data_IF_859464989816
#
_entry.id   IF_859464989816
#
_cell.length_a   1.000
_cell.length_b   1.000
_cell.length_c   1.000
_cell.angle_alpha   90.00
_cell.angle_beta   90.00
_cell.angle_gamma   90.00
#
_symmetry.space_group_name_H-M   'P 1'
#
loop_
_entity.id
_entity.type
_entity.pdbx_description
1 polymer ?
#
# COMPACT_ATOMS: atom_id res chain seq x y z
N UNK A 1 -19.20 5.50 2.47
CA UNK A 1 -18.48 5.39 1.10
C UNK A 1 -18.60 3.71 1.08
N UNK A 2 -18.69 2.85 0.14
CA UNK A 2 -17.98 1.76 0.23
C UNK A 2 -17.33 0.92 0.77
N UNK A 3 -16.28 1.59 0.77
CA UNK A 3 -14.87 1.22 2.09
C UNK A 3 -15.14 0.87 3.26
N UNK A 4 -16.05 1.56 3.95
CA UNK A 4 -16.29 1.70 5.40
C UNK A 4 -16.61 0.54 6.18
N UNK A 5 -16.73 -0.51 5.31
CA UNK A 5 -16.33 -1.83 5.81
C UNK A 5 -14.98 -2.41 6.70
N UNK A 6 -14.03 -1.63 5.96
CA UNK A 6 -12.57 -2.19 6.08
C UNK A 6 -12.17 -1.07 7.71
N UNK A 7 -11.51 -1.79 8.42
CA UNK A 7 -11.41 -1.20 9.82
C UNK A 7 -10.59 0.06 10.01
N UNK A 8 -9.32 0.20 8.46
CA UNK A 8 -8.87 0.66 8.44
C UNK A 8 -8.63 1.70 7.54
N UNK A 9 -8.90 2.91 6.45
CA UNK A 9 -8.83 3.07 5.32
C UNK A 9 -7.21 3.93 5.30
N UNK A 10 -6.60 3.86 4.87
CA UNK A 10 -5.13 4.35 4.55
C UNK A 10 -4.70 5.23 3.00
N UNK A 11 -5.17 6.29 2.55
CA UNK A 11 -4.77 6.73 1.38
C UNK A 11 -3.64 6.86 1.15
N UNK A 12 -3.23 6.35 0.11
CA UNK A 12 -2.20 5.90 -0.46
C UNK A 12 -1.86 7.38 -1.12
N UNK A 13 -0.85 8.56 -0.30
CA UNK A 13 -0.68 9.95 -1.07
C UNK A 13 0.03 10.20 -2.05
N UNK A 14 0.42 9.12 -2.41
CA UNK A 14 1.50 9.67 -3.73
C UNK A 14 0.52 9.61 -5.20
N UNK A 15 -0.73 8.82 -4.92
CA UNK A 15 -1.46 9.57 -5.96
C UNK A 15 -1.64 11.21 -6.28
N UNK A 16 -2.22 12.03 -5.04
CA UNK A 16 -1.76 13.04 -4.91
C UNK A 16 -1.96 13.68 -3.55
N UNK A 17 -0.52 14.16 -3.35
CA UNK A 17 -0.05 14.69 -2.14
C UNK A 17 -0.14 15.95 -1.59
N UNK A 18 -1.19 16.61 -2.13
CA UNK A 18 -1.57 18.18 -2.37
C UNK A 18 -2.47 18.17 -1.28
N UNK A 19 -1.52 19.19 -0.02
CA UNK A 19 -2.22 19.57 1.41
C UNK A 19 -3.71 19.54 1.66
N UNK A 20 -4.17 20.10 0.39
CA UNK A 20 -6.10 20.48 0.45
C UNK A 20 -6.41 19.28 0.21
N UNK A 21 -6.04 18.37 -0.36
CA UNK A 21 -6.36 16.55 -0.07
C UNK A 21 -6.47 15.62 0.55
N UNK A 22 -5.12 16.26 1.42
CA UNK A 22 -4.55 15.39 2.83
C UNK A 22 -5.41 15.84 3.63
N UNK A 23 -5.80 17.11 3.83
CA UNK A 23 -6.80 17.70 4.68
C UNK A 23 -8.19 17.56 4.66
N UNK A 24 -8.68 17.19 3.28
CA UNK A 24 -9.96 16.37 3.01
C UNK A 24 -9.71 15.22 3.46
N UNK A 25 -9.80 14.40 2.93
CA UNK A 25 -9.79 13.24 3.31
C UNK A 25 -9.32 12.77 4.65
N UNK A 26 -8.54 13.45 5.41
CA UNK A 26 -8.15 13.39 7.02
C UNK A 26 -9.35 13.65 8.14
N UNK A 27 -9.97 14.59 7.14
CA UNK A 27 -11.85 14.92 8.00
C UNK A 27 -13.31 13.98 7.78
N UNK A 28 -12.70 12.73 7.04
CA UNK A 28 -13.23 11.59 6.96
C UNK A 28 -12.97 10.57 8.24
N UNK A 29 -11.89 10.71 8.39
CA UNK A 29 -10.91 9.99 9.55
C UNK A 29 -9.99 9.27 8.46
N UNK A 30 -9.67 9.20 7.78
CA UNK A 30 -8.52 8.29 6.58
C UNK A 30 -7.63 8.55 7.06
N UNK A 31 -7.04 7.45 7.43
CA UNK A 31 -5.35 8.06 7.75
C UNK A 31 -4.37 7.87 6.18
N UNK A 32 -3.59 7.75 6.39
CA UNK A 32 -2.52 8.17 5.71
C UNK A 32 -1.17 6.70 5.18
N UNK A 33 -0.83 6.46 4.34
CA UNK A 33 0.22 5.70 4.06
C UNK A 33 1.48 6.46 3.38
N UNK A 34 2.86 6.88 3.78
CA UNK A 34 3.44 7.71 2.90
C UNK A 34 4.98 6.93 2.28
N UNK A 35 5.08 7.47 1.20
CA UNK A 35 6.73 6.66 0.76
C UNK A 35 7.58 7.41 0.75
N UNK A 36 7.82 8.04 1.05
CA UNK A 36 9.11 9.43 1.64
C UNK A 36 8.80 10.35 2.48
N UNK A 37 10.35 10.77 3.13
CA UNK A 37 10.21 11.61 3.91
C UNK A 37 9.15 13.17 3.76
N UNK A 38 9.30 13.64 2.25
CA UNK A 38 8.61 14.47 2.29
C UNK A 38 6.78 14.42 2.30
N UNK A 39 6.52 13.24 1.73
CA UNK A 39 5.11 13.13 2.23
C UNK A 39 4.76 12.78 3.52
N UNK A 40 5.71 12.10 4.50
CA UNK A 40 5.45 12.13 5.98
C UNK A 40 5.33 13.65 7.25
N UNK A 41 5.83 14.56 6.23
CA UNK A 41 5.93 16.18 6.41
C UNK A 41 4.77 17.09 5.86
N UNK A 42 4.24 15.97 5.08
CA UNK A 42 3.08 16.97 4.12
C UNK A 42 1.85 16.46 5.26
N UNK A 43 1.91 14.88 5.54
CA UNK A 43 0.69 14.51 6.07
C UNK A 43 0.25 15.26 7.52
N UNK A 44 1.93 14.99 8.11
CA UNK A 44 2.30 16.14 9.54
C UNK A 44 1.57 17.45 9.64
N UNK A 45 1.83 18.33 8.31
CA UNK A 45 1.46 19.93 8.17
C UNK A 45 -0.32 20.19 8.20
N UNK A 46 -0.30 18.98 8.17
CA UNK A 46 -2.15 18.93 7.90
C UNK A 46 -2.74 18.33 9.00
N UNK A 47 -2.12 18.00 10.07
CA UNK A 47 -2.48 17.59 11.10
C UNK A 47 -3.01 16.12 11.11
N UNK A 48 -2.02 15.15 10.24
CA UNK A 48 -2.07 13.78 10.84
C UNK A 48 -0.83 13.78 12.18
N UNK A 49 -1.21 12.82 12.98
CA UNK A 49 -0.52 12.69 14.26
C UNK A 49 0.60 11.38 13.98
N UNK A 50 1.93 11.76 14.02
CA UNK A 50 2.61 10.63 13.85
C UNK A 50 3.09 9.76 15.11
N UNK A 51 3.83 8.87 15.41
CA UNK A 51 3.41 7.38 16.18
C UNK A 51 3.04 6.27 16.38
N UNK A 52 3.58 5.43 16.84
CA UNK A 52 2.91 3.90 17.06
C UNK A 52 1.78 3.63 17.61
N UNK A 53 1.16 4.78 18.67
CA UNK A 53 0.14 4.88 19.48
C UNK A 53 -1.06 5.34 18.37
N UNK A 54 -0.53 5.92 17.57
CA UNK A 54 -2.11 6.65 16.41
C UNK A 54 -2.08 5.80 15.44
N UNK A 55 -0.87 5.69 14.77
CA UNK A 55 -0.88 4.81 13.64
C UNK A 55 -1.76 5.58 12.30
N UNK A 56 -1.82 6.95 12.64
CA UNK A 56 -2.06 7.92 11.29
C UNK A 56 -1.07 7.96 10.24
N UNK A 57 -0.19 7.74 10.25
CA UNK A 57 0.98 7.63 9.79
C UNK A 57 1.60 6.86 9.80
N UNK A 58 1.40 5.58 8.25
CA UNK A 58 2.40 4.55 8.28
C UNK A 58 3.56 4.91 7.02
N UNK A 59 4.74 4.30 6.90
CA UNK A 59 5.71 4.24 6.16
C UNK A 59 5.74 2.54 5.59
N UNK A 60 5.42 2.97 4.09
CA UNK A 60 5.06 2.02 3.25
C UNK A 60 6.41 2.03 2.02
N UNK A 61 7.39 1.37 2.49
CA UNK A 61 8.65 1.46 1.15
C UNK A 61 9.07 -0.28 1.01
N UNK A 62 9.94 -0.04 0.11
CA UNK A 62 10.93 -1.13 -0.04
C UNK A 62 12.73 -0.90 0.30
N UNK A 63 12.58 0.75 0.30
CA UNK A 63 14.28 0.72 1.27
C UNK A 63 13.84 2.24 2.41
N UNK A 64 14.31 2.42 3.19
CA UNK A 64 15.00 3.65 3.97
C UNK A 64 16.12 4.61 2.45
N UNK A 65 15.58 5.50 2.19
CA UNK A 65 16.75 6.73 2.23
C UNK A 65 16.98 7.42 3.10
N UNK A 66 18.25 8.10 2.94
CA UNK A 66 18.81 9.01 4.73
C UNK A 66 17.63 9.91 5.56
N UNK A 67 16.49 10.82 4.74
CA UNK A 67 16.18 11.58 5.22
C UNK A 67 14.67 10.67 5.87
N UNK A 68 14.40 9.91 4.76
CA UNK A 68 13.00 8.78 5.55
C UNK A 68 13.27 8.23 6.86
N UNK A 69 14.54 7.33 7.10
CA UNK A 69 14.56 7.07 8.28
C UNK A 69 14.55 7.53 9.57
N UNK A 70 15.41 9.22 9.28
CA UNK A 70 15.35 9.82 10.14
C UNK A 70 13.74 10.51 10.60
N UNK A 71 13.26 10.75 9.64
CA UNK A 71 11.72 10.54 10.18
C UNK A 71 11.04 9.86 10.74
N UNK A 72 11.11 8.43 10.07
CA UNK A 72 10.74 7.31 11.09
C UNK A 72 10.89 7.20 12.35
N UNK A 73 12.30 7.58 11.98
CA UNK A 73 12.72 7.14 13.65
C UNK A 73 12.46 8.31 15.06
N UNK A 74 12.37 9.89 14.34
CA UNK A 74 12.28 10.88 15.14
C UNK A 74 10.62 10.73 15.48
N UNK A 75 10.29 10.63 14.94
CA UNK A 75 8.45 10.33 15.02
C UNK A 75 7.94 9.06 15.32
N UNK A 76 8.77 8.25 15.68
CA UNK A 76 8.76 6.56 16.02
C UNK A 76 7.23 5.86 14.87
N UNK A 77 7.58 6.31 13.45
CA UNK A 77 6.67 6.14 13.00
C UNK A 77 6.36 4.54 12.93
N UNK A 78 5.38 3.87 12.46
CA UNK A 78 5.21 2.65 12.34
C UNK A 78 5.27 1.86 10.62
N UNK A 79 6.44 0.80 10.21
CA UNK A 79 6.67 0.77 9.14
C UNK A 79 6.21 -0.47 8.37
N UNK A 80 5.86 -0.40 7.07
CA UNK A 80 5.28 -1.98 6.47
C UNK A 80 6.86 -2.05 5.41
N UNK A 81 7.60 -2.87 6.03
CA UNK A 81 9.12 -3.05 6.19
C UNK A 81 8.75 -3.89 3.88
N UNK A 82 9.56 -3.47 3.27
CA UNK A 82 9.52 -4.09 1.74
C UNK A 82 10.96 -5.08 1.25
N UNK A 83 11.86 -4.69 2.41
CA UNK A 83 12.60 -5.70 1.85
C UNK A 83 13.60 -6.01 3.76
N UNK A 84 14.31 -7.10 3.75
CA UNK A 84 14.54 -7.64 4.98
C UNK A 84 16.18 -6.55 4.96
N UNK A 85 16.74 -5.89 4.40
CA UNK A 85 17.62 -5.16 4.95
C UNK A 85 17.00 -3.47 5.64
N UNK A 86 15.54 -3.26 5.73
CA UNK A 86 15.28 -2.24 6.22
C UNK A 86 14.68 -2.91 7.77
N UNK A 87 14.68 -3.87 7.91
CA UNK A 87 14.44 -4.63 9.33
C UNK A 87 15.79 -4.13 9.80
N UNK A 88 16.90 -4.75 9.34
CA UNK A 88 17.77 -4.59 9.87
C UNK A 88 18.31 -2.56 10.70
N UNK A 89 18.20 -1.99 9.79
CA UNK A 89 17.90 -0.84 9.50
C UNK A 89 17.54 -0.05 10.55
N UNK A 90 15.91 -0.76 10.30
CA UNK A 90 14.83 0.19 11.52
C UNK A 90 15.22 -0.42 12.97
N UNK A 91 15.77 -1.68 13.07
CA UNK A 91 15.97 -2.41 14.35
C UNK A 91 17.30 -1.76 15.23
N UNK A 92 18.18 -1.61 14.42
CA UNK A 92 19.27 -1.00 15.16
C UNK A 92 19.15 0.23 15.73
N UNK A 93 18.19 1.25 15.02
CA UNK A 93 17.17 2.26 15.73
C UNK A 93 16.42 2.46 16.46
N UNK A 94 15.56 1.54 16.41
CA UNK A 94 14.04 1.18 17.27
C UNK A 94 13.83 0.15 17.53
N UNK A 95 14.59 -0.47 18.59
CA UNK A 95 14.30 -1.72 18.77
C UNK A 95 13.21 -1.70 19.57
N UNK A 96 12.94 -3.10 20.01
CA UNK A 96 11.30 -3.59 20.64
C UNK A 96 10.06 -3.00 20.18
N UNK A 97 10.18 -2.78 18.92
CA UNK A 97 8.68 -2.12 17.72
C UNK A 97 7.76 -2.85 17.11
N UNK A 98 6.55 -3.10 17.14
CA UNK A 98 5.71 -3.51 16.00
C UNK A 98 6.12 -3.46 14.58
N UNK A 99 6.12 -3.72 13.96
CA UNK A 99 6.53 -3.80 12.25
C UNK A 99 5.38 -4.60 11.78
N UNK A 100 5.08 -4.20 10.20
CA UNK A 100 4.45 -4.93 9.00
C UNK A 100 5.04 -5.59 8.27
N UNK A 101 5.40 -6.70 7.91
CA UNK A 101 6.12 -7.26 6.77
C UNK A 101 5.39 -6.94 5.44
N UNK A 102 6.01 -6.39 4.10
CA UNK A 102 4.91 -6.20 3.12
C UNK A 102 5.47 -7.51 1.91
N UNK A 103 4.88 -8.16 1.80
CA UNK A 103 5.17 -9.40 1.06
C UNK A 103 5.01 -9.67 -0.70
N UNK A 104 5.83 -10.37 -1.64
CA UNK A 104 5.44 -10.21 -3.01
C UNK A 104 5.19 -12.19 -2.58
N UNK A 105 4.39 -12.16 -3.20
CA UNK A 105 3.66 -13.88 -2.72
C UNK A 105 4.41 -15.00 -4.15
N UNK A 106 5.10 -13.95 -5.12
CA UNK A 106 5.86 -14.50 -6.03
C UNK A 106 4.88 -15.00 -7.17
N UNK A 107 3.84 -14.67 -7.20
CA UNK A 107 2.89 -14.35 -8.32
C UNK A 107 2.13 -12.97 -8.30
N UNK A 108 1.96 -12.31 -9.15
CA UNK A 108 0.53 -11.14 -9.78
C UNK A 108 0.48 -11.00 -11.12
N UNK A 109 -1.05 -9.79 -11.06
CA UNK A 109 -1.44 -9.53 -11.93
C UNK A 109 -1.33 -8.02 -12.29
N UNK A 110 -1.28 -7.08 -13.21
CA UNK A 110 -1.82 -5.77 -13.46
C UNK A 110 -2.08 -5.57 -14.60
N UNK A 111 -2.98 -4.06 -14.66
CA UNK A 111 -3.51 -3.86 -15.95
C UNK A 111 -1.99 -4.17 -17.12
N UNK A 112 -0.86 -4.12 -16.62
CA UNK A 112 0.30 -4.03 -18.01
C UNK A 112 1.85 -4.43 -16.76
N UNK A 113 2.77 -5.02 -17.53
CA UNK A 113 3.59 -5.51 -16.60
C UNK A 113 4.88 -4.60 -16.08
N UNK A 114 4.07 -3.34 -16.41
CA UNK A 114 4.69 -1.98 -15.63
C UNK A 114 3.68 -1.63 -14.53
N UNK A 115 2.87 -1.98 -14.00
CA UNK A 115 2.11 -1.64 -12.89
C UNK A 115 2.14 -2.83 -12.28
N UNK A 116 2.31 -4.22 -12.67
CA UNK A 116 2.34 -5.52 -11.83
C UNK A 116 3.53 -5.23 -10.28
N UNK A 117 2.47 -5.23 -9.03
CA UNK A 117 3.11 -4.95 -7.80
C UNK A 117 3.97 -5.97 -7.05
N UNK A 118 3.77 -7.25 -7.86
CA UNK A 118 3.71 -9.26 -7.19
C UNK A 118 4.43 -9.82 -8.52
N UNK A 119 5.62 -11.33 -8.22
CA UNK A 119 5.99 -12.19 -8.68
C UNK A 119 7.58 -11.85 -8.65
N UNK A 120 7.94 -12.47 -9.57
CA UNK A 120 9.21 -12.77 -9.84
C UNK A 120 9.92 -11.24 -10.51
N UNK A 121 9.21 -10.76 -11.56
CA UNK A 121 9.75 -9.52 -12.38
C UNK A 121 9.38 -8.11 -11.81
N UNK A 122 8.58 -8.17 -10.16
CA UNK A 122 8.48 -7.29 -9.48
C UNK A 122 9.21 -6.96 -8.52
N UNK A 123 10.28 -5.58 -8.13
CA UNK A 123 11.38 -5.24 -7.26
C UNK A 123 10.34 -4.88 -5.71
N UNK A 124 9.41 -5.13 -5.55
CA UNK A 124 8.09 -4.54 -4.89
C UNK A 124 7.81 -5.60 -3.67
N UNK A 125 8.25 -5.63 -2.42
CA UNK A 125 7.95 -6.64 -1.52
C UNK A 125 8.87 -7.25 -0.99
N UNK A 126 9.17 -7.97 -0.07
CA UNK A 126 9.93 -9.59 0.36
C UNK A 126 9.33 -10.49 -0.30
N UNK A 127 10.73 -11.51 -0.79
CA UNK A 127 9.63 -12.33 -1.60
C UNK A 127 9.61 -13.80 -0.16
N UNK A 128 8.46 -14.39 -0.69
CA UNK A 128 7.68 -15.31 0.21
C UNK A 128 8.77 -16.05 0.76
N UNK A 129 9.66 -16.74 -0.02
CA UNK A 129 10.78 -17.60 0.74
C UNK A 129 11.52 -16.93 1.57
N UNK A 130 11.77 -15.29 1.68
CA UNK A 130 12.59 -14.92 2.80
C UNK A 130 11.82 -14.61 3.41
N UNK A 131 11.00 -14.57 4.03
CA UNK A 131 9.82 -14.30 5.07
C UNK A 131 10.47 -14.69 6.77
N UNK A 132 10.40 -16.29 6.41
CA UNK A 132 11.64 -17.14 7.49
C UNK A 132 12.51 -15.93 7.45
N UNK A 133 13.33 -15.53 6.95
CA UNK A 133 14.67 -14.84 7.32
C UNK A 133 14.24 -13.46 8.01
N UNK A 134 13.18 -12.44 7.55
CA UNK A 134 12.77 -11.95 8.14
C UNK A 134 12.16 -11.78 10.02
N UNK A 135 12.04 -12.88 10.15
CA UNK A 135 11.36 -13.26 11.23
C UNK A 135 12.90 -13.31 12.50
N UNK A 136 13.84 -14.01 11.86
CA UNK A 136 15.02 -14.52 11.99
C UNK A 136 15.78 -12.96 12.53
N UNK A 137 15.61 -12.29 11.89
CA UNK A 137 16.09 -10.62 11.56
C UNK A 137 15.68 -9.83 12.82
N UNK A 138 14.40 -9.72 12.57
CA UNK A 138 12.94 -9.14 13.80
C UNK A 138 13.53 -9.61 14.89
N UNK A 139 13.77 -10.88 15.36
CA UNK A 139 14.38 -11.21 16.37
C UNK A 139 15.41 -10.62 17.09
N UNK A 140 16.36 -10.49 16.14
CA UNK A 140 18.07 -10.03 17.02
C UNK A 140 17.82 -8.20 17.29
N UNK A 141 16.72 -7.81 17.06
CA UNK A 141 16.45 -6.42 17.87
C UNK A 141 15.41 -6.49 18.56
N UNK A 142 14.59 -6.98 19.05
CA UNK A 142 13.22 -7.15 19.53
C UNK A 142 12.03 -6.79 18.53
N UNK A 143 12.29 -6.81 17.21
CA UNK A 143 11.16 -6.33 16.78
C UNK A 143 9.86 -6.93 16.64
N UNK A 144 9.15 -7.15 16.52
CA UNK A 144 7.55 -7.91 16.56
C UNK A 144 7.19 -7.59 15.29
N UNK A 145 6.70 -8.89 14.28
CA UNK A 145 5.51 -9.09 13.47
C UNK A 145 4.28 -9.24 13.77
N UNK A 146 3.84 -7.92 13.63
CA UNK A 146 2.54 -7.44 13.97
C UNK A 146 1.69 -7.80 12.83
N UNK A 147 2.43 -7.54 12.11
CA UNK A 147 1.22 -7.12 10.76
C UNK A 147 1.54 -7.53 9.41
N UNK A 148 1.13 -8.37 8.03
CA UNK A 148 0.93 -8.78 6.96
C UNK A 148 0.55 -8.28 6.07
N UNK A 149 1.25 -7.25 4.97
CA UNK A 149 0.79 -6.34 3.70
C UNK A 149 1.01 -7.22 2.61
N UNK A 150 -0.23 -7.23 1.98
CA UNK A 150 0.54 -7.70 0.83
C UNK A 150 -0.37 -6.64 -0.35
N UNK A 151 0.12 -6.12 -1.67
CA UNK A 151 0.11 -4.99 -2.45
C UNK A 151 -0.11 -5.27 -4.29
N UNK A 152 -0.93 -6.63 -4.17
CA UNK A 152 -0.16 -7.20 -5.50
C UNK A 152 -1.14 -6.30 -6.95
N UNK A 153 -0.58 -5.41 -7.31
CA UNK A 153 -0.91 -4.87 -8.86
C UNK A 153 -2.08 -4.14 -8.61
N UNK A 154 -3.13 -3.85 -9.81
CA UNK A 154 -4.48 -2.94 -10.24
C UNK A 154 -5.15 -3.77 -10.76
N UNK A 155 -6.40 -4.45 -10.31
CA UNK A 155 -7.37 -5.19 -10.94
C UNK A 155 -8.44 -5.93 -10.75
N UNK A 156 -9.56 -6.27 -11.56
CA UNK A 156 -10.82 -6.80 -11.06
C UNK A 156 -10.60 -8.37 -10.93
N UNK A 157 -9.43 -8.88 -10.75
CA UNK A 157 -9.33 -10.22 -11.32
C UNK A 157 -9.32 -11.05 -9.90
N UNK A 158 -11.00 -11.59 -9.66
CA UNK A 158 -11.09 -12.30 -8.42
C UNK A 158 -10.44 -13.47 -8.04
N UNK A 159 -10.22 -14.23 -8.68
CA UNK A 159 -9.77 -15.44 -8.96
C UNK A 159 -8.06 -14.91 -8.74
N UNK A 160 -7.19 -14.23 -8.97
CA UNK A 160 -6.06 -13.96 -8.76
C UNK A 160 -6.15 -13.33 -7.27
N UNK A 161 -7.11 -12.82 -6.79
CA UNK A 161 -7.42 -12.04 -5.25
C UNK A 161 -7.48 -13.06 -4.88
N UNK A 162 -8.66 -14.41 -5.10
CA UNK A 162 -8.42 -15.38 -3.90
C UNK A 162 -7.34 -16.03 -3.71
N UNK A 163 -6.24 -16.10 -4.87
CA UNK A 163 -5.32 -16.64 -4.56
C UNK A 163 -3.98 -15.61 -3.48
N UNK A 164 -4.31 -14.50 -3.68
CA UNK A 164 -3.30 -13.83 -2.60
C UNK A 164 -3.44 -13.86 -1.70
N UNK A 165 -5.09 -13.78 -1.67
CA UNK A 165 -6.03 -14.18 0.09
C UNK A 165 -5.19 -15.67 0.90
N UNK A 166 -5.52 -16.44 0.07
CA UNK A 166 -4.72 -17.81 0.33
C UNK A 166 -3.34 -17.44 0.92
N UNK A 167 -2.85 -16.83 0.24
CA UNK A 167 -1.12 -16.55 0.37
C UNK A 167 -1.12 -16.22 1.84
N UNK A 168 -1.83 -14.83 1.82
CA UNK A 168 -1.61 -14.69 3.21
C UNK A 168 -1.93 -15.28 4.26
N UNK A 169 -2.93 -16.24 4.33
CA UNK A 169 -3.68 -17.25 5.21
C UNK A 169 -2.33 -18.00 5.61
N UNK A 170 -1.79 -18.63 4.29
CA UNK A 170 -0.68 -19.62 4.66
C UNK A 170 0.80 -19.19 5.36
N UNK A 171 1.19 -17.89 4.88
CA UNK A 171 2.30 -17.28 5.40
C UNK A 171 2.25 -17.00 6.72
N UNK A 172 0.78 -16.53 7.16
CA UNK A 172 0.33 -15.82 8.62
C UNK A 172 0.64 -17.45 9.33
N UNK A 173 0.15 -18.71 8.96
CA UNK A 173 0.42 -19.85 10.02
C UNK A 173 1.21 -20.46 9.82
N UNK A 174 2.29 -20.36 8.97
CA UNK A 174 3.71 -21.07 8.80
C UNK A 174 4.64 -20.27 10.30
N UNK A 175 4.59 -18.89 10.24
CA UNK A 175 5.60 -18.18 11.10
C UNK A 175 4.89 -18.30 12.39
N UNK A 176 3.18 -18.78 12.60
CA UNK A 176 3.03 -18.57 13.98
C UNK A 176 2.79 -16.91 14.70
N UNK A 177 2.96 -16.06 13.74
CA UNK A 177 2.71 -14.93 14.21
C UNK A 177 2.11 -14.41 14.85
N UNK A 178 2.13 -13.17 15.71
CA UNK A 178 1.01 -12.65 16.62
C UNK A 178 0.63 -11.25 16.01
N UNK A 179 0.29 -11.44 14.85
CA UNK A 179 -0.75 -10.87 13.74
C UNK A 179 -1.90 -10.57 13.95
N UNK A 180 -1.60 -8.57 14.36
CA UNK A 180 -2.93 -7.98 14.63
C UNK A 180 -3.49 -7.75 13.58
N UNK A 181 -3.05 -7.35 12.34
CA UNK A 181 -3.37 -6.51 11.09
C UNK A 181 -2.95 -6.80 9.73
N UNK A 182 -4.05 -7.11 9.01
CA UNK A 182 -3.42 -7.55 7.57
C UNK A 182 -4.30 -6.39 6.97
N UNK A 183 -3.51 -6.37 5.75
CA UNK A 183 -3.46 -5.02 4.78
C UNK A 183 -3.26 -5.60 3.20
N UNK A 184 -5.12 -5.15 2.64
CA UNK A 184 -5.14 -5.38 1.36
C UNK A 184 -3.96 -4.78 0.44
N UNK A 185 -3.15 -4.12 0.86
CA UNK A 185 -2.79 -2.96 0.31
C UNK A 185 -3.47 -2.26 -0.24
N UNK A 186 -2.83 -1.70 -1.85
CA UNK A 186 -3.50 -0.68 -2.30
C UNK A 186 -4.19 -1.64 -3.76
N UNK A 187 -4.28 -0.61 -5.29
CA UNK A 187 -4.32 -1.12 -6.60
C UNK A 187 -6.02 -1.61 -7.03
N UNK A 188 -7.05 -0.72 -5.77
CA UNK A 188 -8.34 -0.43 -6.40
C UNK A 188 -8.12 0.23 -8.02
N UNK A 189 -9.10 -0.04 -8.88
CA UNK A 189 -8.78 0.34 -10.37
C UNK A 189 -10.51 1.22 -9.99
N UNK A 190 -10.47 2.24 -11.18
CA UNK A 190 -11.47 2.94 -11.53
C UNK A 190 -11.40 2.62 -12.77
N UNK A 191 -12.84 3.36 -13.54
CA UNK A 191 -13.49 2.92 -15.08
C UNK A 191 -12.65 4.13 -15.76
N UNK A 192 -11.63 3.82 -16.55
CA UNK A 192 -10.96 5.03 -17.29
C UNK A 192 -12.08 5.48 -18.85
N UNK A 193 -12.67 4.38 -19.20
CA UNK A 193 -13.40 4.56 -20.37
C UNK A 193 -15.06 4.16 -19.71
N UNK A 194 -16.05 4.77 -20.98
CA UNK A 194 -17.29 4.74 -20.34
C UNK A 194 -18.10 3.34 -20.08
N UNK A 195 -17.41 2.79 -20.89
CA UNK A 195 -17.90 1.12 -20.67
C UNK A 195 -17.05 -0.34 -19.91
N UNK A 196 -16.15 0.83 -19.60
CA UNK A 196 -15.33 -0.13 -18.06
C UNK A 196 -16.49 -0.55 -16.87
N UNK A 197 -16.58 -1.51 -16.62
CA UNK A 197 -17.12 -1.73 -15.40
C UNK A 197 -16.54 -1.13 -13.98
N UNK A 198 -17.37 -0.83 -13.07
CA UNK A 198 -16.73 -0.51 -11.97
C UNK A 198 -15.88 -1.60 -11.14
N UNK A 199 -15.50 -1.66 -10.21
CA UNK A 199 -14.78 -2.77 -9.18
C UNK A 199 -15.58 -3.53 -8.15
N UNK A 200 -16.21 -4.67 -8.29
CA UNK A 200 -17.35 -4.37 -7.30
C UNK A 200 -16.72 -4.48 -5.64
N UNK A 201 -17.12 -3.78 -5.25
CA UNK A 201 -15.95 -3.62 -3.66
C UNK A 201 -16.98 -4.43 -2.61
N UNK A 202 -18.08 -5.12 -2.50
CA UNK A 202 -18.48 -5.87 -2.01
C UNK A 202 -18.01 -6.81 -1.66
N UNK A 203 -17.53 -7.85 -2.85
CA UNK A 203 -17.03 -8.78 -2.74
C UNK A 203 -15.44 -8.94 -3.00
N UNK A 204 -15.14 -7.42 -3.02
CA UNK A 204 -13.26 -7.58 -2.82
C UNK A 204 -13.40 -7.54 -1.41
N UNK A 205 -13.95 -6.84 -0.86
CA UNK A 205 -14.67 -7.07 1.00
C UNK A 205 -14.27 -8.13 1.65
N UNK A 206 -15.60 -9.00 1.01
CA UNK A 206 -15.82 -10.38 1.46
C UNK A 206 -14.87 -10.95 1.26
N UNK A 207 -14.27 -11.38 0.16
CA UNK A 207 -13.20 -12.24 0.58
C UNK A 207 -11.58 -11.88 1.31
N UNK A 208 -11.63 -11.04 1.30
CA UNK A 208 -10.68 -10.22 2.53
C UNK A 208 -10.88 -10.60 4.04
N UNK A 209 -12.67 -10.07 4.15
CA UNK A 209 -13.25 -10.41 5.47
C UNK A 209 -13.09 -11.95 5.53
N UNK A 210 -13.03 -12.70 4.88
CA UNK A 210 -13.13 -13.92 4.86
C UNK A 210 -11.99 -14.78 5.37
N UNK A 211 -10.94 -13.91 4.92
CA UNK A 211 -9.61 -14.14 5.29
C UNK A 211 -9.16 -14.13 6.88
N UNK A 212 -9.55 -12.97 7.11
CA UNK A 212 -9.29 -11.97 8.16
C UNK A 212 -10.53 -13.24 9.75
N UNK A 213 -11.46 -13.47 9.33
CA UNK A 213 -12.20 -14.12 10.30
C UNK A 213 -11.63 -15.50 10.28
N UNK A 214 -10.92 -16.34 9.00
CA UNK A 214 -10.42 -17.37 9.08
C UNK A 214 -9.51 -17.70 10.35
N UNK A 215 -8.40 -16.43 9.88
CA UNK A 215 -7.41 -16.53 10.63
C UNK A 215 -7.29 -15.89 12.60
N UNK A 216 -8.63 -15.11 12.47
CA UNK A 216 -9.35 -14.70 13.64
C UNK A 216 -9.46 -15.98 14.47
N UNK A 217 -10.18 -16.83 13.75
CA UNK A 217 -10.75 -17.92 14.46
C UNK A 217 -9.88 -18.79 14.49
N UNK A 218 -8.70 -19.01 14.20
CA UNK A 218 -7.48 -19.94 14.29
C UNK A 218 -6.45 -19.18 15.53
N UNK A 219 -6.46 -17.97 15.24
CA UNK A 219 -4.91 -17.37 16.09
C UNK A 219 -5.97 -16.82 17.17
N UNK A 220 -7.12 -17.03 17.63
CA UNK A 220 -8.07 -16.79 18.84
C UNK A 220 -8.18 -15.10 19.07
N UNK A 221 -7.89 -14.16 18.74
CA UNK A 221 -8.02 -13.08 18.97
C UNK A 221 -8.34 -12.10 17.87
N UNK A 222 -9.07 -10.71 17.58
CA UNK A 222 -9.41 -10.27 17.09
C UNK A 222 -8.19 -9.52 15.93
N UNK A 223 -8.65 -9.41 14.57
CA UNK A 223 -7.26 -8.87 13.59
C UNK A 223 -8.08 -7.63 12.90
N UNK A 224 -7.29 -6.67 12.52
CA UNK A 224 -7.87 -5.34 11.89
C UNK A 224 -7.56 -5.82 10.65
N UNK A 225 -8.30 -5.45 9.83
CA UNK A 225 -8.42 -5.28 8.08
C UNK A 225 -8.11 -4.09 7.56
N UNK A 226 -6.95 -3.87 7.40
CA UNK A 226 -6.36 -2.44 6.60
C UNK A 226 -6.73 -2.15 5.08
N UNK A 227 -6.91 -1.20 4.23
CA UNK A 227 -6.53 -1.07 2.97
C UNK A 227 -5.85 0.21 2.44
N UNK A 228 -5.25 0.34 1.33
CA UNK A 228 -4.26 1.48 1.20
C UNK A 228 -4.71 1.94 -0.45
N UNK A 229 -6.21 2.51 -0.66
CA UNK A 229 -6.52 3.19 -1.91
C UNK A 229 -6.03 4.43 -2.38
N UNK A 230 -4.91 4.54 -3.91
CA UNK A 230 -4.75 5.79 -3.62
C UNK A 230 -5.29 6.32 -4.77
N UNK A 231 -5.36 6.21 -6.26
CA UNK A 231 -5.74 6.59 -7.32
C UNK A 231 -7.95 6.28 -7.10
N UNK A 232 -7.76 5.09 -6.98
CA UNK A 232 -9.70 5.23 -6.17
C UNK A 232 -10.26 6.15 -5.61
N UNK A 233 -9.33 7.28 -4.80
CA UNK A 233 -10.12 8.27 -4.15
C UNK A 233 -9.89 9.34 -5.08
N UNK A 234 -9.02 9.41 -5.81
CA UNK A 234 -8.59 11.00 -6.38
C UNK A 234 -8.46 10.89 -7.62
N UNK A 235 -8.43 9.96 -8.28
CA UNK A 235 -8.36 9.81 -10.01
C UNK A 235 -9.68 10.48 -10.59
N UNK A 236 -10.61 10.28 -10.61
CA UNK A 236 -12.30 11.03 -10.77
C UNK A 236 -11.98 12.82 -10.21
N UNK A 237 -11.52 12.88 -9.52
CA UNK A 237 -11.70 14.12 -8.98
C UNK A 237 -10.87 15.74 -9.62
N UNK A 238 -10.20 15.30 -10.81
CA UNK A 238 -9.57 16.42 -11.08
C UNK A 238 -8.88 16.02 -12.89
N UNK A 239 -9.10 17.05 -13.92
CA UNK A 239 -8.99 17.23 -15.13
C UNK A 239 -7.42 17.47 -15.44
N UNK A 240 -6.90 17.30 -16.57
CA UNK A 240 -5.74 18.25 -16.84
C UNK A 240 -5.82 18.95 -18.40
N UNK A 241 -6.24 19.89 -18.14
CA UNK A 241 -6.12 20.74 -19.23
C UNK A 241 -5.49 21.05 -19.41
N UNK A 242 -5.01 20.76 -21.50
CA UNK A 242 -3.79 21.08 -22.37
C UNK A 242 -4.09 21.75 -23.64
N UNK A 243 -3.18 22.44 -24.25
CA UNK A 243 -3.56 22.93 -25.38
C UNK A 243 -2.64 22.29 -25.92
N UNK A 244 -3.31 21.99 -27.63
CA UNK A 244 -2.38 21.20 -28.81
C UNK A 244 -1.84 22.16 -29.16
N UNK A 245 -0.20 22.26 -29.20
CA UNK A 245 0.75 23.64 -30.10
C UNK A 245 1.03 22.95 -30.86
N UNK A 246 1.04 21.47 -31.50
CA UNK A 246 1.14 21.17 -33.19
C UNK A 246 0.50 19.88 -33.51
N UNK A 247 0.48 19.60 -34.44
CA UNK A 247 -0.42 18.46 -35.40
C UNK A 247 0.83 18.12 -35.91
N UNK A 248 1.63 16.71 -35.86
CA UNK A 248 1.81 15.64 -36.89
C UNK A 248 1.58 14.55 -37.51
N UNK A 249 2.05 14.50 -38.81
CA UNK A 249 1.73 13.57 -39.36
C UNK A 249 3.20 12.21 -39.86
N UNK A 250 2.76 10.98 -39.40
CA UNK A 250 3.85 10.16 -39.87
C UNK A 250 3.25 8.89 -40.51
N UNK A 251 3.33 8.76 -41.51
CA UNK A 251 2.32 7.54 -42.14
C UNK A 251 0.66 7.99 -41.68
N UNK A 252 0.60 6.95 -41.28
CA UNK A 252 -1.12 6.60 -41.30
C UNK A 252 -1.19 6.99 -39.71
N UNK A 253 -0.13 7.49 -38.95
CA UNK A 253 -0.22 7.80 -37.64
C UNK A 253 -0.51 9.88 -37.46
N UNK A 254 -1.61 10.21 -36.91
CA UNK A 254 -1.41 11.47 -36.31
C UNK A 254 -1.64 11.66 -34.81
N UNK A 255 -0.16 12.50 -34.70
CA UNK A 255 0.34 12.99 -33.56
C UNK A 255 -0.18 14.55 -33.04
N UNK A 256 -0.83 14.56 -31.55
CA UNK A 256 -0.88 15.73 -31.07
C UNK A 256 -0.21 16.16 -29.69
N UNK A 257 0.58 17.65 -30.07
CA UNK A 257 1.55 17.69 -29.01
C UNK A 257 1.17 18.86 -28.56
N UNK A 258 1.45 18.20 -26.89
CA UNK A 258 -0.03 19.35 -25.88
C UNK A 258 1.64 20.08 -25.10
N UNK A 259 1.11 21.11 -24.30
CA UNK A 259 1.74 21.57 -23.41
C UNK A 259 2.43 21.10 -22.37
N UNK A 260 1.43 19.82 -21.81
CA UNK A 260 1.78 19.07 -21.21
C UNK A 260 2.50 17.62 -20.74
N UNK A 261 2.95 17.57 -19.62
CA UNK A 261 3.83 15.58 -19.96
C UNK A 261 3.99 15.63 -19.29
N UNK A 262 5.07 14.42 -19.00
CA UNK A 262 5.34 13.19 -17.25
C UNK A 262 5.56 14.25 -16.07
N UNK A 263 6.34 15.67 -16.94
CA UNK A 263 6.07 16.62 -15.45
C UNK A 263 5.12 17.13 -15.00
N UNK A 264 4.05 17.30 -15.39
CA UNK A 264 2.76 17.86 -14.87
C UNK A 264 1.74 17.14 -14.70
N UNK A 265 2.31 15.77 -14.89
CA UNK A 265 0.87 14.84 -14.08
C UNK A 265 1.56 13.27 -13.83
#
# INVERSE_FOLDING_TARGET
SDLKSFDVIRYAQKANSTLAVLDFVRQYGVKVDAVSAGEIVRAMKVGYRPGQEVHDIVYTADIFDRAAIEMVVAHDIHCNMGSPDMIDQYGERMPDRPITLRINPGFGHGHSQKTNTGGPQSKHGIWHEQVGECFARAERYGLTISGLHMHIGSGTDFEHLSQVCDSMETLAREHHAPIKTISAGGGLPIAYEPNQEAIDLERYYDLWNGTRQRLQNELGHSIELEIEPGRYLVAESGFLLTEIRAIKEMGDNKFYLVDAGFNNL
#
